data_IF_606005147731
#
_entry.id   IF_606005147731
#
_cell.length_a   1.000
_cell.length_b   1.000
_cell.length_c   1.000
_cell.angle_alpha   90.00
_cell.angle_beta   90.00
_cell.angle_gamma   90.00
#
_symmetry.space_group_name_H-M   'P 1'
#
loop_
_entity.id
_entity.type
_entity.pdbx_description
1 polymer ?
#
# COMPACT_ATOMS: atom_id res chain seq x y z
N UNK A 1 9.83 -19.86 5.37
CA UNK A 1 9.66 -19.22 6.64
C UNK A 1 9.84 -17.81 5.93
N UNK A 2 9.43 -17.02 6.73
CA UNK A 2 9.45 -15.43 6.36
C UNK A 2 10.88 -14.84 5.65
N UNK A 3 11.94 -15.35 6.56
CA UNK A 3 13.02 -14.28 6.38
C UNK A 3 13.88 -14.78 5.02
N UNK A 4 13.16 -16.44 4.19
CA UNK A 4 13.26 -16.75 3.38
C UNK A 4 13.47 -15.95 2.17
N UNK A 5 12.23 -15.45 2.20
CA UNK A 5 11.61 -14.54 1.13
C UNK A 5 12.07 -13.82 0.53
N UNK A 6 12.27 -13.89 -1.50
CA UNK A 6 12.86 -13.09 -1.85
C UNK A 6 12.41 -11.85 -2.17
N UNK A 7 12.53 -10.43 -2.23
CA UNK A 7 11.85 -9.16 -2.79
C UNK A 7 10.54 -9.50 -3.63
N UNK A 8 11.01 -9.82 -3.97
CA UNK A 8 10.20 -10.52 -5.80
C UNK A 8 8.96 -11.18 -4.86
N UNK A 9 8.99 -12.33 -3.63
CA UNK A 9 8.02 -13.06 -3.46
C UNK A 9 6.88 -12.12 -2.94
N UNK A 10 8.00 -11.27 -1.68
CA UNK A 10 7.15 -10.57 -0.46
C UNK A 10 6.69 -9.37 -1.32
N UNK A 11 6.72 -8.91 -2.28
CA UNK A 11 5.59 -8.43 -3.41
C UNK A 11 4.39 -9.07 -4.17
N UNK A 12 4.54 -9.97 -4.57
CA UNK A 12 3.57 -10.74 -4.83
C UNK A 12 2.50 -11.03 -3.73
N UNK A 13 2.97 -11.12 -2.53
CA UNK A 13 2.37 -11.88 -1.22
C UNK A 13 1.71 -10.23 -0.87
N UNK A 14 2.65 -9.34 -0.87
CA UNK A 14 1.59 -7.78 -0.62
C UNK A 14 0.72 -7.37 -1.70
N UNK A 15 0.93 -7.50 -2.65
CA UNK A 15 0.10 -6.84 -3.54
C UNK A 15 -1.13 -7.72 -3.31
N UNK A 16 -1.34 -9.21 -3.88
CA UNK A 16 -2.62 -9.73 -3.45
C UNK A 16 -3.18 -9.45 -1.71
N UNK A 17 -2.59 -9.32 -0.88
CA UNK A 17 -2.75 -8.94 0.33
C UNK A 17 -3.81 -7.18 0.54
N UNK A 18 -2.94 -6.55 -0.17
CA UNK A 18 -3.17 -4.96 -0.15
C UNK A 18 -5.30 -5.15 -1.34
N UNK A 19 -4.79 -5.43 -2.80
CA UNK A 19 -5.44 -5.99 -3.71
C UNK A 19 -7.37 -6.93 -2.52
N UNK A 20 -6.96 -8.05 -2.15
CA UNK A 20 -7.95 -8.95 -1.29
C UNK A 20 -8.67 -8.30 -0.06
N UNK A 21 -7.82 -8.20 0.77
CA UNK A 21 -7.83 -8.02 1.97
C UNK A 21 -8.04 -6.66 2.28
N UNK A 22 -6.90 -5.89 1.91
CA UNK A 22 -7.60 -4.37 2.66
C UNK A 22 -8.22 -3.94 2.09
N UNK A 23 -8.63 -3.90 0.42
CA UNK A 23 -9.23 -3.56 -0.43
C UNK A 23 -10.38 -3.89 -1.09
N UNK A 24 -10.26 -5.38 -0.83
CA UNK A 24 -11.54 -6.32 -1.42
C UNK A 24 -11.97 -6.07 -2.59
N UNK A 25 -10.90 -6.12 -3.32
CA UNK A 25 -11.14 -5.75 -4.61
C UNK A 25 -10.83 -6.95 -5.69
N UNK A 26 -11.68 -7.39 -6.57
CA UNK A 26 -11.05 -8.42 -7.71
C UNK A 26 -9.69 -7.60 -8.57
N UNK A 27 -9.24 -8.97 -8.76
CA UNK A 27 -7.76 -8.58 -10.50
C UNK A 27 -8.44 -7.50 -10.88
N UNK A 28 -9.84 -7.72 -11.73
CA UNK A 28 -10.36 -6.72 -13.05
C UNK A 28 -10.33 -5.58 -12.10
N UNK A 29 -10.80 -5.06 -11.06
CA UNK A 29 -10.91 -3.98 -10.33
C UNK A 29 -10.22 -3.18 -9.92
N UNK A 30 -8.87 -4.19 -9.53
CA UNK A 30 -7.48 -3.27 -9.38
C UNK A 30 -6.74 -3.34 -10.35
N UNK A 31 -6.70 -3.53 -11.70
CA UNK A 31 -6.39 -3.36 -12.87
C UNK A 31 -6.64 -1.82 -13.78
N UNK A 32 -8.73 -1.66 -13.53
CA UNK A 32 -9.09 -0.71 -13.88
C UNK A 32 -8.66 0.59 -13.24
N UNK A 33 -8.45 0.73 -11.99
CA UNK A 33 -8.00 1.44 -11.21
C UNK A 33 -6.60 1.91 -11.49
N UNK A 34 -5.47 0.94 -11.34
CA UNK A 34 -4.72 1.07 -11.73
C UNK A 34 -4.33 1.03 -13.41
N UNK A 35 -5.18 1.41 -13.77
CA UNK A 35 -5.09 1.49 -15.77
C UNK A 35 -4.06 0.38 -16.08
N UNK A 36 -4.20 -0.65 -16.48
CA UNK A 36 -3.59 -1.62 -16.47
C UNK A 36 -4.55 -3.16 -17.10
N UNK A 37 -4.40 -3.76 -18.26
CA UNK A 37 -5.26 -5.31 -18.24
C UNK A 37 -4.85 -5.86 -16.69
N UNK A 38 -6.16 -7.02 -16.66
CA UNK A 38 -6.26 -7.45 -15.38
C UNK A 38 -5.03 -8.76 -15.85
N UNK A 39 -4.62 -9.54 -16.86
CA UNK A 39 -3.21 -9.97 -17.25
C UNK A 39 -2.32 -9.54 -16.67
N UNK A 40 -1.79 -8.70 -16.32
CA UNK A 40 -0.88 -7.96 -15.76
C UNK A 40 -0.86 -8.23 -14.33
N UNK A 41 -1.78 -8.20 -13.77
CA UNK A 41 -2.63 -8.18 -12.40
C UNK A 41 -2.16 -9.18 -11.79
N UNK A 42 -2.37 -10.39 -13.07
CA UNK A 42 -2.75 -11.76 -12.53
C UNK A 42 -1.03 -12.07 -12.59
N UNK A 43 -0.18 -11.95 -13.33
CA UNK A 43 1.46 -12.18 -13.80
C UNK A 43 1.93 -11.08 -12.70
N UNK A 44 1.36 -10.34 -12.15
CA UNK A 44 2.43 -9.80 -11.04
C UNK A 44 2.25 -10.32 -9.64
N UNK A 45 0.71 -11.18 -9.65
CA UNK A 45 0.25 -11.66 -8.83
C UNK A 45 0.93 -13.48 -8.31
N UNK A 46 1.11 -13.75 -9.64
CA UNK A 46 1.91 -15.11 -9.51
C UNK A 46 3.13 -15.15 -9.49
N UNK A 47 4.10 -14.24 -9.60
CA UNK A 47 5.52 -13.44 -9.95
C UNK A 47 6.06 -13.70 -11.27
N UNK A 48 5.24 -14.11 -11.91
CA UNK A 48 5.59 -13.98 -13.65
C UNK A 48 6.54 -13.21 -14.14
N UNK A 49 6.21 -12.00 -13.53
CA UNK A 49 6.20 -10.93 -14.17
C UNK A 49 6.75 -9.78 -12.91
N UNK A 50 7.59 -9.12 -13.26
CA UNK A 50 8.16 -8.06 -12.11
C UNK A 50 7.76 -6.70 -12.85
N UNK A 51 7.23 -5.67 -11.70
CA UNK A 51 6.61 -4.19 -12.27
C UNK A 51 7.60 -3.78 -12.23
N UNK A 52 7.80 -2.43 -13.42
CA UNK A 52 8.81 -1.70 -13.40
C UNK A 52 8.36 -0.70 -12.06
N UNK A 53 9.60 0.51 -12.04
CA UNK A 53 9.40 1.61 -11.36
C UNK A 53 7.87 2.24 -11.43
N UNK A 54 7.78 2.69 -12.05
CA UNK A 54 6.45 3.36 -12.69
C UNK A 54 5.03 2.63 -12.80
N UNK A 55 5.20 1.08 -12.76
CA UNK A 55 4.48 0.20 -12.58
C UNK A 55 3.72 0.41 -11.08
N UNK A 56 4.79 0.10 -10.29
CA UNK A 56 4.94 -0.28 -9.05
C UNK A 56 4.10 1.11 -8.01
N UNK A 57 4.53 2.54 -8.54
CA UNK A 57 3.72 3.08 -8.37
C UNK A 57 2.70 3.47 -8.89
N UNK A 58 2.22 3.16 -9.53
CA UNK A 58 0.68 3.32 -10.06
C UNK A 58 0.12 2.33 -9.32
N UNK A 59 0.91 1.25 -8.76
CA UNK A 59 -0.44 -0.15 -8.14
C UNK A 59 -0.27 0.30 -6.30
N UNK A 60 0.84 1.31 -5.87
CA UNK A 60 0.76 2.08 -4.73
C UNK A 60 -0.21 2.53 -4.40
N UNK A 61 -0.47 3.69 -5.35
CA UNK A 61 -1.45 4.49 -6.11
C UNK A 61 -3.03 3.99 -5.78
N UNK A 62 -3.23 3.01 -6.91
CA UNK A 62 -4.55 2.80 -7.01
C UNK A 62 -4.65 2.06 -5.74
N UNK A 63 -4.11 1.08 -4.62
CA UNK A 63 -4.35 0.27 -3.97
C UNK A 63 -4.71 1.27 -2.09
N UNK A 64 -3.75 2.78 -2.55
CA UNK A 64 -3.87 3.23 -1.24
C UNK A 64 -2.63 2.78 -0.42
N UNK A 65 -1.65 2.07 -0.92
CA UNK A 65 -0.75 1.62 0.27
C UNK A 65 0.51 2.48 -0.41
N UNK A 66 1.80 2.36 0.48
CA UNK A 66 3.15 2.78 0.12
C UNK A 66 4.11 1.44 -0.75
N UNK A 67 5.08 2.21 -1.36
CA UNK A 67 6.00 1.83 -2.09
C UNK A 67 6.53 0.26 -1.39
N UNK A 68 6.64 0.65 -0.04
CA UNK A 68 7.55 0.64 0.58
C UNK A 68 6.87 -0.59 1.92
N UNK A 69 5.78 -0.59 1.61
CA UNK A 69 4.60 -1.62 2.05
C UNK A 69 4.96 -2.67 1.07
N UNK A 70 4.50 -2.55 -0.37
CA UNK A 70 4.34 -3.63 -1.28
C UNK A 70 6.20 -4.10 -1.31
N UNK A 71 7.11 -3.87 -1.38
CA UNK A 71 8.13 -4.06 -1.14
C UNK A 71 8.70 -4.34 0.06
N UNK A 72 8.26 -4.55 1.21
CA UNK A 72 8.19 -5.66 2.82
C UNK A 72 9.34 -4.69 3.39
N UNK A 73 9.45 -3.36 2.75
CA UNK A 73 10.46 -2.39 3.92
C UNK A 73 10.04 -1.45 4.87
N UNK A 74 8.32 -1.76 4.78
CA UNK A 74 7.61 -1.32 6.10
C UNK A 74 6.07 -2.13 6.24
N UNK A 75 5.94 -2.72 7.23
CA UNK A 75 5.06 -3.55 8.07
C UNK A 75 3.55 -2.65 7.85
N UNK A 76 3.49 -1.53 7.93
CA UNK A 76 2.19 -0.62 7.82
C UNK A 76 2.24 -0.28 6.64
N UNK A 77 1.02 -0.57 5.71
CA UNK A 77 0.25 0.08 4.44
C UNK A 77 0.65 1.27 4.48
N UNK A 78 0.23 2.10 5.35
CA UNK A 78 0.28 3.82 5.68
C UNK A 78 1.42 4.45 6.11
N UNK A 79 2.51 3.86 6.41
CA UNK A 79 3.62 4.12 6.65
C UNK A 79 5.28 3.83 5.73
N UNK A 80 5.31 4.67 5.19
CA UNK A 80 6.92 4.73 4.23
C UNK A 80 7.66 4.87 5.12
N UNK A 81 9.14 3.89 5.10
CA UNK A 81 10.05 3.92 5.93
C UNK A 81 10.93 5.14 5.92
N UNK A 82 11.19 5.70 5.44
CA UNK A 82 11.72 7.02 4.78
C UNK A 82 11.46 7.73 5.55
N UNK A 83 12.56 8.57 5.50
CA UNK A 83 12.59 9.83 7.16
C UNK A 83 11.78 11.30 7.24
N UNK A 84 10.45 11.03 7.11
CA UNK A 84 9.71 12.01 7.61
C UNK A 84 9.78 11.45 9.02
N UNK A 85 9.89 12.70 10.16
CA UNK A 85 10.03 12.59 11.66
C UNK A 85 8.72 12.24 12.08
N UNK A 86 7.70 12.68 11.34
CA UNK A 86 6.26 12.51 11.80
C UNK A 86 5.78 10.78 11.44
N UNK A 87 6.11 10.22 10.00
CA UNK A 87 5.87 8.90 9.83
C UNK A 87 6.84 8.11 10.64
N UNK A 88 8.52 8.63 11.18
CA UNK A 88 9.01 7.62 12.45
C UNK A 88 8.18 7.94 13.39
N UNK A 89 8.08 8.73 13.96
CA UNK A 89 6.76 9.18 15.35
C UNK A 89 6.07 8.25 15.35
N UNK A 90 5.34 8.21 14.30
CA UNK A 90 4.18 7.37 14.19
C UNK A 90 4.49 5.62 14.66
N UNK A 91 5.61 5.13 13.88
CA UNK A 91 6.29 3.83 13.53
C UNK A 91 6.51 3.54 15.12
N UNK A 92 6.73 4.54 15.94
CA UNK A 92 7.06 3.88 17.81
C UNK A 92 5.70 3.59 18.20
N UNK A 93 4.56 3.98 18.05
CA UNK A 93 3.13 4.20 18.67
C UNK A 93 3.11 2.22 18.45
N UNK A 94 1.88 2.14 19.15
CA UNK A 94 1.08 0.86 19.41
C UNK A 94 0.16 1.17 18.24
N UNK A 95 -0.46 0.00 17.80
CA UNK A 95 -1.09 -0.47 16.50
C UNK A 95 -2.70 0.31 16.67
N UNK A 96 -2.97 0.33 18.15
CA UNK A 96 -3.94 1.35 18.07
C UNK A 96 -3.80 2.80 18.61
N UNK A 97 -2.64 2.69 18.85
CA UNK A 97 -2.79 4.21 18.84
C UNK A 97 -2.69 4.61 17.26
N UNK A 98 -1.32 4.17 16.74
CA UNK A 98 -1.87 4.84 15.54
C UNK A 98 -3.00 4.82 14.60
N UNK A 99 -3.97 4.38 14.88
CA UNK A 99 -5.50 4.10 14.29
C UNK A 99 -6.06 5.21 15.09
N UNK A 100 -5.75 5.82 16.26
CA UNK A 100 -6.59 6.49 16.87
C UNK A 100 -5.58 7.99 16.39
N UNK A 101 -4.58 8.01 15.92
CA UNK A 101 -3.92 9.12 15.69
C UNK A 101 -4.61 9.49 13.80
N UNK A 102 -4.21 8.15 12.89
CA UNK A 102 -5.27 8.47 11.66
C UNK A 102 -6.81 9.33 11.67
N UNK A 103 -7.12 8.70 12.43
CA UNK A 103 -8.63 9.48 12.98
C UNK A 103 -8.61 11.00 13.00
N UNK A 104 -7.34 11.04 14.22
CA UNK A 104 -7.63 12.79 14.17
C UNK A 104 -7.16 13.56 12.76
N UNK A 105 -5.74 12.66 12.32
CA UNK A 105 -5.81 13.34 10.98
C UNK A 105 -6.79 13.43 10.14
N UNK A 106 -7.40 12.14 9.76
CA UNK A 106 -8.29 12.44 8.98
C UNK A 106 -9.58 13.64 9.43
N UNK A 107 -9.73 13.52 10.29
CA UNK A 107 -10.75 14.61 10.44
C UNK A 107 -10.61 16.06 10.40
N UNK A 108 -8.96 15.94 10.54
CA UNK A 108 -8.81 17.76 10.51
C UNK A 108 -8.65 17.73 9.22
N UNK A 109 -8.43 17.01 8.08
CA UNK A 109 -7.98 16.69 6.81
C UNK A 109 -9.29 16.93 6.34
N UNK A 110 -10.26 16.64 6.77
CA UNK A 110 -11.75 16.94 6.15
C UNK A 110 -12.67 18.07 6.80
N UNK A 111 -12.32 18.58 7.71
CA UNK A 111 -12.24 19.60 7.89
C UNK A 111 -11.88 20.81 7.53
N UNK A 112 -10.51 20.98 6.66
CA UNK A 112 -10.14 21.77 5.62
C UNK A 112 -10.80 21.82 4.34
N UNK A 113 -11.28 20.66 4.43
CA UNK A 113 -11.49 20.49 3.02
C UNK A 113 -12.90 21.14 2.77
N UNK A 114 -14.01 21.01 3.78
CA UNK A 114 -15.08 21.84 4.12
C UNK A 114 -15.12 23.32 3.63
N UNK A 115 -13.85 23.86 4.89
CA UNK A 115 -13.63 24.75 4.58
C UNK A 115 -13.54 25.87 3.05
N UNK A 116 -12.58 24.78 2.31
CA UNK A 116 -12.41 25.61 1.11
C UNK A 116 -13.70 25.37 -0.22
N UNK A 117 -15.14 24.75 0.48
CA UNK A 117 -16.25 24.63 -0.33
C UNK A 117 -16.95 25.94 -0.05
#
# INVERSE_FOLDING_TARGET
MAEDLKPSDIFTIRLRNARENIRKWSQSQLAERAKMPPSSIAHFETGTRKPSFDTLRRLANALDVTTDYLLGRADDPALAEAGDPLYRDMGKLTAHDRDTARLFIKALADRESKKKE
#
